data_IF_207791610325
#
_entry.id   IF_207791610325
#
_cell.length_a   1.000
_cell.length_b   1.000
_cell.length_c   1.000
_cell.angle_alpha   90.00
_cell.angle_beta   90.00
_cell.angle_gamma   90.00
#
_symmetry.space_group_name_H-M   'P 1'
#
loop_
_entity.id
_entity.type
_entity.pdbx_description
1 polymer ?
#
# COMPACT_ATOMS: atom_id res chain seq x y z
N UNK A 1 3.62 -19.41 20.15
CA UNK A 1 4.37 -17.95 20.17
C UNK A 1 5.85 -18.83 19.62
N UNK A 2 6.23 -19.60 20.29
CA UNK A 2 7.55 -20.43 19.88
C UNK A 2 7.57 -20.88 18.80
N UNK A 3 6.61 -21.91 18.51
CA UNK A 3 6.47 -23.08 16.94
C UNK A 3 6.26 -21.88 15.99
N UNK A 4 5.43 -20.43 15.74
CA UNK A 4 5.86 -19.74 14.42
C UNK A 4 6.99 -19.04 14.58
N UNK A 5 7.75 -18.35 15.73
CA UNK A 5 9.07 -18.27 15.21
C UNK A 5 9.96 -18.98 14.86
N UNK A 6 10.15 -20.33 15.41
CA UNK A 6 10.40 -21.88 14.32
C UNK A 6 10.09 -22.26 13.13
N UNK A 7 9.16 -21.96 12.62
CA UNK A 7 8.54 -22.20 11.23
C UNK A 7 9.16 -20.59 10.60
N UNK A 8 9.02 -19.56 11.46
CA UNK A 8 9.72 -18.36 10.34
C UNK A 8 11.36 -18.54 10.10
N UNK A 9 11.86 -18.87 11.50
CA UNK A 9 13.50 -19.14 11.36
C UNK A 9 13.68 -20.50 10.34
N UNK A 10 13.12 -21.38 10.41
CA UNK A 10 13.07 -22.52 9.10
C UNK A 10 12.82 -22.09 7.65
N UNK A 11 11.91 -21.25 7.30
CA UNK A 11 11.51 -20.93 5.75
C UNK A 11 12.84 -19.89 5.75
N UNK A 12 13.79 -19.06 6.66
CA UNK A 12 14.58 -18.30 6.45
C UNK A 12 15.36 -19.15 6.46
N UNK A 13 15.95 -20.60 6.80
CA UNK A 13 17.49 -21.07 6.71
C UNK A 13 17.75 -22.34 5.37
N UNK A 14 16.20 -22.16 4.56
CA UNK A 14 16.03 -23.15 3.67
C UNK A 14 16.34 -23.26 2.27
N UNK A 15 16.97 -21.61 1.97
CA UNK A 15 17.00 -21.19 0.12
C UNK A 15 18.11 -20.21 0.48
N UNK A 16 19.83 -20.45 0.39
CA UNK A 16 20.56 -19.32 -0.15
C UNK A 16 20.57 -19.60 -1.35
N UNK A 17 19.55 -19.50 -2.39
CA UNK A 17 19.60 -19.24 -3.41
C UNK A 17 19.58 -17.56 -3.59
N UNK A 18 20.31 -16.84 -3.75
CA UNK A 18 20.49 -15.14 -3.74
C UNK A 18 19.56 -15.03 -4.27
N UNK A 19 18.55 -13.98 -4.38
CA UNK A 19 18.03 -13.57 -4.91
C UNK A 19 18.02 -12.31 -5.50
N UNK A 20 19.16 -11.69 -4.97
CA UNK A 20 19.67 -10.44 -4.66
C UNK A 20 20.09 -10.24 -6.69
N UNK A 21 19.71 -9.42 -6.92
CA UNK A 21 20.03 -8.83 -8.56
C UNK A 21 21.36 -8.52 -8.57
N UNK A 22 22.03 -8.43 -9.60
CA UNK A 22 23.71 -8.15 -9.64
C UNK A 22 23.53 -6.70 -9.47
N UNK A 23 25.01 -5.93 -8.82
CA UNK A 23 25.16 -4.65 -8.80
C UNK A 23 25.09 -3.94 -9.98
N UNK A 24 24.20 -2.45 -10.09
CA UNK A 24 24.70 -1.91 -11.15
C UNK A 24 23.33 -2.30 -12.09
N UNK A 25 22.66 -3.51 -12.04
CA UNK A 25 21.24 -4.51 -12.82
C UNK A 25 20.07 -3.22 -12.47
N UNK A 26 19.11 -3.70 -13.74
CA UNK A 26 17.88 -2.98 -13.79
C UNK A 26 16.48 -4.10 -13.19
N UNK A 27 15.90 -4.25 -12.63
CA UNK A 27 14.89 -4.99 -13.15
C UNK A 27 13.12 -4.15 -12.97
N UNK A 28 12.08 -5.10 -13.33
CA UNK A 28 10.64 -4.02 -13.17
C UNK A 28 10.09 -5.55 -12.35
N UNK A 29 9.53 -4.88 -11.55
CA UNK A 29 8.45 -5.50 -10.91
C UNK A 29 6.65 -5.17 -10.81
N UNK A 30 5.95 -5.81 -12.01
CA UNK A 30 5.05 -5.77 -11.30
C UNK A 30 3.90 -6.65 -10.07
N UNK A 31 2.83 -5.65 -9.46
CA UNK A 31 2.91 -5.52 -8.34
C UNK A 31 1.49 -6.10 -8.25
N UNK A 32 0.45 -6.92 -7.08
CA UNK A 32 -0.81 -6.81 -7.11
C UNK A 32 -1.30 -6.87 -5.76
N UNK A 33 -2.53 -6.59 -4.77
CA UNK A 33 -2.36 -6.93 -3.71
C UNK A 33 -3.66 -5.96 -2.98
N UNK A 34 -3.77 -6.10 -1.60
CA UNK A 34 -4.61 -5.47 -0.87
C UNK A 34 -3.92 -4.44 0.23
N UNK A 35 -5.07 -3.44 -0.15
CA UNK A 35 -4.70 -2.27 0.80
C UNK A 35 -6.00 -2.51 1.77
N UNK A 36 -5.56 -2.08 3.55
CA UNK A 36 -6.60 -1.97 4.56
C UNK A 36 -5.84 -0.32 4.74
N UNK A 37 -7.10 0.55 4.20
CA UNK A 37 -7.12 2.33 4.54
C UNK A 37 -8.13 2.72 5.31
N UNK A 38 -7.34 3.47 5.58
CA UNK A 38 -8.20 4.60 6.83
C UNK A 38 -8.20 5.74 6.72
N UNK A 39 -8.77 6.96 7.21
CA UNK A 39 -8.26 8.12 7.59
C UNK A 39 -8.35 8.54 8.85
N UNK A 40 -7.07 9.59 9.31
CA UNK A 40 -6.48 9.59 10.55
C UNK A 40 -7.71 10.36 11.21
N UNK A 41 -7.98 10.59 12.62
CA UNK A 41 -9.23 11.81 13.17
C UNK A 41 -10.03 11.52 12.26
N UNK A 42 -10.81 10.46 12.18
CA UNK A 42 -12.19 10.08 11.22
C UNK A 42 -12.64 9.44 12.40
N UNK A 43 -13.23 9.81 13.62
CA UNK A 43 -13.90 9.12 14.70
C UNK A 43 -15.08 8.24 14.10
N UNK A 44 -15.49 6.94 14.51
CA UNK A 44 -16.93 6.39 14.17
C UNK A 44 -16.35 5.38 12.51
N UNK A 45 -15.43 5.44 12.34
CA UNK A 45 -15.37 4.72 10.69
C UNK A 45 -14.20 3.68 11.17
N UNK A 46 -15.04 2.90 10.14
CA UNK A 46 -13.71 1.36 9.52
C UNK A 46 -12.68 1.40 8.66
N UNK A 47 -11.56 0.91 8.49
CA UNK A 47 -11.11 0.62 7.39
C UNK A 47 -11.61 0.02 6.02
N UNK A 48 -11.26 0.57 5.11
CA UNK A 48 -11.77 0.08 4.07
C UNK A 48 -10.83 -0.73 3.31
N UNK A 49 -10.94 -1.91 3.02
CA UNK A 49 -10.71 -3.02 1.95
C UNK A 49 -10.63 -2.06 0.86
N UNK A 50 -9.58 -2.21 0.03
CA UNK A 50 -9.25 -2.02 -1.50
C UNK A 50 -7.90 -2.59 -2.02
N UNK A 51 -7.81 -2.46 -3.52
CA UNK A 51 -6.72 -3.39 -4.23
C UNK A 51 -5.65 -2.31 -4.38
N UNK A 52 -4.97 -2.94 -4.58
CA UNK A 52 -3.49 -2.38 -5.49
C UNK A 52 -3.33 -3.13 -6.41
N UNK A 53 -2.85 -2.12 -7.59
CA UNK A 53 -1.67 -3.39 -8.79
C UNK A 53 -0.96 -2.27 -9.60
N UNK A 54 0.14 -2.30 -10.11
CA UNK A 54 0.66 -1.34 -10.81
C UNK A 54 2.33 -2.32 -10.99
N UNK A 55 3.48 -1.27 -11.61
CA UNK A 55 4.67 -1.73 -11.13
C UNK A 55 5.70 -0.91 -10.98
N UNK A 56 7.06 -1.43 -10.01
CA UNK A 56 7.90 -0.74 -9.63
C UNK A 56 9.22 -1.20 -10.61
N UNK A 57 10.07 -0.33 -10.38
CA UNK A 57 11.63 -0.31 -11.46
C UNK A 57 12.41 -0.04 -10.15
N UNK A 58 13.26 -0.93 -10.45
CA UNK A 58 14.45 -1.14 -9.31
C UNK A 58 16.14 -0.83 -9.59
N UNK A 59 16.64 -0.07 -9.38
CA UNK A 59 18.08 -0.27 -9.62
C UNK A 59 18.50 -0.53 -8.53
N UNK A 60 19.55 -1.82 -8.79
CA UNK A 60 20.79 -2.41 -7.64
C UNK A 60 21.85 -1.69 -7.72
N UNK A 61 21.66 -0.65 -6.46
CA UNK A 61 22.49 0.16 -6.54
C UNK A 61 24.45 0.18 -5.60
N UNK A 62 24.03 -0.87 -4.97
CA UNK A 62 25.33 -1.93 -4.37
C UNK A 62 24.61 -3.08 -3.24
N UNK A 63 25.23 -3.86 -2.97
CA UNK A 63 25.10 -5.26 -2.48
C UNK A 63 23.72 -5.17 -1.35
N UNK A 64 23.62 -3.74 -0.64
CA UNK A 64 22.84 -3.81 0.85
C UNK A 64 21.94 -2.72 -0.24
N UNK A 65 21.70 -1.92 -1.03
CA UNK A 65 21.40 -0.88 -1.31
C UNK A 65 20.62 -1.30 -2.74
N UNK A 66 19.05 -0.77 -2.86
CA UNK A 66 18.37 -0.51 -4.23
C UNK A 66 17.39 0.56 -4.09
N UNK A 67 17.31 0.78 -5.59
CA UNK A 67 16.57 1.98 -5.46
C UNK A 67 15.61 1.71 -5.93
N UNK A 68 13.99 2.30 -5.98
CA UNK A 68 12.93 1.57 -6.85
C UNK A 68 12.12 2.71 -7.05
N UNK A 69 11.54 3.01 -7.83
CA UNK A 69 10.19 3.62 -8.12
C UNK A 69 9.46 2.94 -9.06
N UNK A 70 7.95 3.74 -9.36
CA UNK A 70 6.84 2.87 -9.64
C UNK A 70 5.88 3.44 -10.03
N UNK A 71 4.67 3.21 -10.35
CA UNK A 71 3.05 3.73 -10.41
C UNK A 71 2.05 2.67 -10.42
N UNK A 72 1.69 2.97 -8.94
CA UNK A 72 0.74 1.63 -8.93
C UNK A 72 -0.77 2.48 -8.47
N UNK A 73 -1.84 1.84 -9.22
CA UNK A 73 -3.37 2.01 -8.69
C UNK A 73 -3.48 1.67 -7.20
N UNK A 74 -4.20 2.76 -6.78
CA UNK A 74 -4.32 2.06 -5.17
C UNK A 74 -5.52 2.69 -4.97
N UNK A 75 -6.72 1.49 -4.35
CA UNK A 75 -7.97 2.07 -3.46
C UNK A 75 -8.24 1.77 -2.40
N UNK A 76 -8.55 3.55 -1.79
CA UNK A 76 -7.67 3.81 -0.62
C UNK A 76 -9.41 4.24 0.42
N UNK A 77 -9.68 4.90 1.22
CA UNK A 77 -10.70 5.35 1.49
C UNK A 77 -10.98 4.96 3.20
N UNK A 78 -12.21 5.22 3.31
CA UNK A 78 -12.81 4.65 4.88
C UNK A 78 -14.25 4.06 4.78
N UNK A 79 -14.96 3.22 5.74
CA UNK A 79 -16.24 2.94 5.69
C UNK A 79 -16.96 3.44 6.97
N UNK A 80 -17.87 3.66 7.32
CA UNK A 80 -18.60 3.92 8.12
C UNK A 80 -20.38 3.57 7.74
N UNK A 81 -20.87 3.44 9.10
CA UNK A 81 -22.59 3.13 9.61
C UNK A 81 -22.90 4.29 10.17
N UNK A 82 -24.17 4.54 9.20
CA UNK A 82 -24.77 5.73 10.09
C UNK A 82 -26.28 5.37 10.35
N UNK A 83 -26.76 5.61 11.45
CA UNK A 83 -28.30 5.48 11.49
C UNK A 83 -29.21 6.09 10.91
N UNK A 84 -30.28 6.13 10.00
CA UNK A 84 -30.99 7.04 9.36
C UNK A 84 -32.14 6.14 9.81
N UNK A 85 -33.01 7.24 10.54
CA UNK A 85 -34.64 6.67 10.50
C UNK A 85 -35.03 5.02 10.66
N UNK A 86 -33.69 4.96 12.10
CA UNK A 86 -33.70 3.03 12.35
C UNK A 86 -33.51 2.17 12.03
N UNK A 87 -33.09 2.91 11.14
CA UNK A 87 -32.25 1.75 9.56
C UNK A 87 -30.49 1.55 9.53
N UNK A 88 -30.00 1.02 9.31
CA UNK A 88 -28.43 0.96 8.97
C UNK A 88 -28.37 1.41 7.78
N UNK A 89 -27.36 2.39 7.37
CA UNK A 89 -26.75 2.78 6.34
C UNK A 89 -25.24 2.63 6.68
N UNK A 90 -24.69 1.71 5.39
CA UNK A 90 -23.67 1.86 5.40
C UNK A 90 -23.00 2.72 4.50
N UNK A 91 -22.13 3.70 5.03
CA UNK A 91 -21.57 4.73 4.29
C UNK A 91 -19.92 4.45 3.50
N UNK A 92 -19.80 4.10 2.60
CA UNK A 92 -18.14 3.77 1.74
C UNK A 92 -17.85 4.99 1.02
N UNK A 93 -16.39 6.18 1.37
CA UNK A 93 -15.83 6.72 1.04
C UNK A 93 -14.83 5.97 0.05
N UNK A 94 -15.07 6.37 -0.81
CA UNK A 94 -14.00 5.55 -2.17
C UNK A 94 -13.12 6.20 -2.60
N UNK A 95 -11.72 6.88 -1.87
CA UNK A 95 -10.68 7.45 -2.81
C UNK A 95 -10.04 6.63 -3.50
N UNK A 96 -9.73 6.75 -4.63
CA UNK A 96 -8.54 5.86 -5.63
C UNK A 96 -7.53 6.91 -6.08
N UNK A 97 -6.28 6.39 -5.76
CA UNK A 97 -5.05 7.27 -6.44
C UNK A 97 -4.56 6.50 -7.24
N UNK A 98 -3.42 6.89 -8.33
CA UNK A 98 -2.24 6.53 -9.07
C UNK A 98 -1.12 7.23 -7.71
N UNK A 99 -0.39 5.98 -7.24
CA UNK A 99 0.66 6.08 -6.32
C UNK A 99 2.12 6.48 -6.91
N UNK A 100 2.72 6.88 -6.84
CA UNK A 100 4.64 7.05 -7.34
C UNK A 100 5.39 6.91 -6.15
N UNK A 101 5.68 5.55 -5.65
CA UNK A 101 6.49 5.34 -4.91
C UNK A 101 7.95 5.52 -5.08
N UNK A 102 8.75 6.17 -4.20
CA UNK A 102 10.15 6.08 -4.94
C UNK A 102 10.79 5.95 -3.33
N UNK A 103 12.01 4.64 -3.29
CA UNK A 103 12.07 3.95 -2.28
C UNK A 103 13.29 3.19 -1.84
N UNK A 104 13.73 3.51 -0.93
CA UNK A 104 15.36 3.14 -1.12
C UNK A 104 14.85 1.58 -0.48
N UNK A 105 15.64 0.10 -0.62
CA UNK A 105 15.83 -0.53 -0.49
C UNK A 105 16.62 -1.17 0.43
N UNK A 106 16.60 -1.41 1.90
CA UNK A 106 17.85 -1.79 2.46
C UNK A 106 17.66 -3.07 2.41
N UNK A 107 18.88 -3.66 1.94
CA UNK A 107 18.89 -5.42 2.74
C UNK A 107 19.63 -5.80 3.35
N UNK A 108 19.14 -6.50 4.47
CA UNK A 108 19.93 -6.54 6.04
C UNK A 108 20.07 -8.40 5.96
N UNK A 109 19.36 -9.19 5.37
CA UNK A 109 19.81 -9.92 4.97
C UNK A 109 19.49 -10.56 3.62
N UNK A 110 19.86 -11.73 3.24
CA UNK A 110 19.58 -12.35 1.65
C UNK A 110 18.19 -12.64 1.35
N UNK A 111 17.33 -11.65 0.58
CA UNK A 111 16.38 -11.77 -0.24
C UNK A 111 15.61 -10.87 0.95
N UNK A 112 15.80 -10.31 2.42
CA UNK A 112 15.22 -9.45 3.43
C UNK A 112 15.99 -8.06 3.12
N UNK A 113 14.60 -7.54 2.56
CA UNK A 113 14.85 -5.72 2.66
C UNK A 113 13.74 -4.90 3.69
N UNK A 114 14.15 -3.81 4.14
CA UNK A 114 13.78 -2.62 5.29
C UNK A 114 13.09 -1.69 3.46
N UNK A 115 12.22 -1.36 3.74
CA UNK A 115 11.19 -0.40 2.54
C UNK A 115 11.46 1.33 3.22
N UNK A 116 11.91 2.40 3.02
CA UNK A 116 11.55 3.71 3.14
C UNK A 116 11.63 4.67 2.19
N UNK A 117 10.66 5.40 2.59
CA UNK A 117 10.65 6.26 1.08
C UNK A 117 9.34 7.87 1.09
N UNK A 118 9.27 8.24 0.09
CA UNK A 118 8.26 9.11 -0.17
C UNK A 118 7.54 8.14 -1.10
N UNK A 119 6.17 8.85 -1.38
CA UNK A 119 5.15 8.14 -1.86
C UNK A 119 3.58 9.70 -2.50
N UNK A 120 4.51 10.65 -3.71
CA UNK A 120 3.42 11.31 -3.71
C UNK A 120 2.35 10.53 -4.66
N UNK A 121 1.30 10.69 -4.72
CA UNK A 121 -0.53 10.26 -5.20
C UNK A 121 -1.14 11.46 -5.88
N UNK A 122 -1.57 11.11 -5.92
CA UNK A 122 -2.86 11.95 -6.93
C UNK A 122 -4.32 11.37 -7.35
N UNK A 123 -4.84 11.55 -6.28
CA UNK A 123 -6.47 11.13 -6.26
C UNK A 123 -7.12 11.26 -7.69
N UNK A 124 -7.92 10.56 -8.52
CA UNK A 124 -8.41 10.15 -9.70
C UNK A 124 -9.77 9.74 -9.62
N UNK A 125 -10.31 9.33 -8.44
CA UNK A 125 -11.62 8.78 -8.15
C UNK A 125 -12.05 9.56 -6.64
N UNK A 126 -13.03 10.43 -6.72
CA UNK A 126 -13.84 10.86 -4.98
C UNK A 126 -15.11 10.20 -4.69
N UNK A 127 -15.45 9.09 -4.48
CA UNK A 127 -16.96 8.64 -4.17
C UNK A 127 -17.53 8.34 -2.79
N UNK A 128 -18.66 9.15 -2.60
CA UNK A 128 -19.47 8.31 -1.43
C UNK A 128 -20.36 7.57 -2.08
N UNK A 129 -20.75 6.14 -1.65
CA UNK A 129 -21.48 5.24 -1.59
C UNK A 129 -21.97 4.98 -0.59
N UNK A 130 -23.17 5.27 -0.52
CA UNK A 130 -24.13 4.86 0.93
C UNK A 130 -25.16 3.17 0.17
N UNK A 131 -25.31 2.54 1.27
CA UNK A 131 -25.99 1.35 0.83
C UNK A 131 -26.69 1.15 2.46
N UNK A 132 -28.22 0.75 2.14
CA UNK A 132 -29.34 0.65 2.78
C UNK A 132 -29.96 -0.72 2.18
N UNK A 133 -30.41 -2.00 2.59
CA UNK A 133 -30.64 -3.31 2.60
C UNK A 133 -30.08 -3.23 1.12
N UNK A 134 -31.04 -3.27 0.30
CA UNK A 134 -31.05 -3.98 -1.30
C UNK A 134 -30.56 -2.43 -2.16
N UNK A 135 -30.89 -1.35 -1.63
CA UNK A 135 -30.67 0.26 -2.34
C UNK A 135 -29.11 0.54 -2.31
N UNK A 136 -29.01 1.13 -3.39
CA UNK A 136 -27.18 1.42 -3.21
C UNK A 136 -27.45 3.01 -3.85
N UNK A 137 -27.00 3.75 -3.46
CA UNK A 137 -26.43 5.52 -4.00
C UNK A 137 -25.36 5.61 -3.76
N UNK A 138 -24.99 6.39 -5.12
CA UNK A 138 -23.79 6.62 -5.53
C UNK A 138 -23.41 8.66 -5.81
N UNK A 139 -22.44 9.20 -4.73
CA UNK A 139 -22.68 10.91 -5.26
C UNK A 139 -20.83 10.55 -5.32
N UNK A 140 -20.87 12.29 -5.73
CA UNK A 140 -19.33 12.38 -5.96
C UNK A 140 -19.38 12.80 -3.86
N UNK A 141 -17.99 12.73 -3.54
CA UNK A 141 -17.24 13.18 -2.20
C UNK A 141 -17.37 13.93 -1.91
N UNK A 142 -16.46 14.63 -0.69
CA UNK A 142 -16.22 15.73 -0.20
C UNK A 142 -15.37 16.71 -1.14
N UNK A 143 -14.72 17.87 -1.04
CA UNK A 143 -13.69 18.65 -1.62
C UNK A 143 -12.54 17.75 -1.30
N UNK A 144 -11.98 17.10 -2.20
CA UNK A 144 -10.60 16.76 -1.78
C UNK A 144 -9.32 16.81 -2.66
N UNK A 145 -8.28 16.70 -1.27
CA UNK A 145 -6.82 17.38 -2.06
C UNK A 145 -6.75 16.37 -3.43
N UNK A 146 -6.26 16.98 -4.68
CA UNK A 146 -6.13 15.95 -5.49
C UNK A 146 -4.50 15.21 -5.53
N UNK A 147 -3.81 16.13 -4.77
CA UNK A 147 -2.19 15.71 -4.54
C UNK A 147 -1.74 14.99 -2.97
N UNK A 148 -1.30 13.38 -2.65
CA UNK A 148 -1.34 13.59 -1.17
C UNK A 148 0.07 12.69 -1.73
N UNK A 149 0.63 13.11 -0.40
CA UNK A 149 2.02 13.13 -0.19
C UNK A 149 2.14 11.50 1.25
N UNK A 150 2.72 10.58 0.95
CA UNK A 150 2.90 9.64 1.94
C UNK A 150 4.44 9.46 2.20
N UNK A 151 5.00 8.98 3.30
CA UNK A 151 5.77 7.94 3.57
C UNK A 151 5.91 6.42 4.13
N UNK A 152 6.03 5.64 3.18
CA UNK A 152 6.37 4.59 3.15
C UNK A 152 7.36 3.75 3.93
N UNK A 153 6.77 2.79 4.51
CA UNK A 153 7.70 1.87 5.64
C UNK A 153 7.28 0.72 5.34
N UNK A 154 8.19 -0.08 5.25
CA UNK A 154 7.76 -1.61 4.89
C UNK A 154 9.04 -2.09 4.96
N UNK A 155 8.81 -3.55 4.58
CA UNK A 155 9.71 -4.88 4.82
C UNK A 155 9.09 -5.41 3.54
N UNK A 156 10.06 -6.02 2.71
CA UNK A 156 9.57 -7.06 1.35
C UNK A 156 10.93 -8.44 1.80
N UNK A 157 10.02 -9.47 1.37
CA UNK A 157 10.91 -10.74 1.07
C UNK A 157 11.06 -10.98 -0.28
N UNK A 158 12.16 -11.58 -0.85
CA UNK A 158 12.40 -12.14 -2.22
C UNK A 158 12.84 -13.80 -1.63
N UNK A 159 11.72 -13.99 -2.96
CA UNK A 159 12.54 -15.85 -2.94
C UNK A 159 11.90 -16.39 -4.52
N UNK A 160 13.14 -16.52 -5.13
CA UNK A 160 13.10 -16.69 -6.37
C UNK A 160 13.30 -15.14 -6.81
N UNK A 161 12.20 -15.05 -7.89
CA UNK A 161 11.58 -13.81 -8.79
C UNK A 161 10.18 -13.44 -7.80
N UNK A 162 9.98 -13.97 -6.77
CA UNK A 162 8.49 -13.62 -6.47
C UNK A 162 9.15 -12.90 -5.19
N UNK A 163 8.40 -11.61 -4.90
CA UNK A 163 8.57 -10.73 -4.15
C UNK A 163 6.96 -10.33 -3.23
N UNK A 164 6.77 -10.85 -2.08
CA UNK A 164 6.03 -10.36 -1.05
C UNK A 164 6.43 -9.32 0.08
N UNK A 165 5.88 -8.05 -0.10
CA UNK A 165 5.88 -6.74 0.39
C UNK A 165 4.46 -6.54 1.71
N UNK A 166 5.09 -6.20 2.63
CA UNK A 166 4.09 -5.46 3.74
C UNK A 166 4.68 -4.20 3.66
N UNK A 167 3.73 -3.10 3.58
CA UNK A 167 3.86 -1.32 3.99
C UNK A 167 2.86 -0.86 4.66
N UNK A 168 3.30 -0.25 5.41
CA UNK A 168 2.60 1.01 6.20
C UNK A 168 3.04 2.42 5.16
N UNK A 169 1.95 3.20 4.87
CA UNK A 169 1.82 4.52 4.27
C UNK A 169 1.75 5.19 5.17
N UNK A 170 2.41 6.04 5.64
CA UNK A 170 1.80 7.37 6.57
C UNK A 170 1.48 8.58 5.94
N UNK A 171 0.33 8.97 5.60
CA UNK A 171 0.00 9.70 4.95
C UNK A 171 0.41 11.47 5.54
N UNK A 172 1.21 12.57 4.78
CA UNK A 172 1.47 13.60 5.38
C UNK A 172 1.04 14.64 5.30
N UNK A 173 0.27 14.93 3.91
CA UNK A 173 -0.72 15.54 3.65
C UNK A 173 -2.10 15.23 4.08
N UNK A 174 -2.72 16.20 4.23
CA UNK A 174 -4.71 16.12 4.42
C UNK A 174 -5.34 15.61 2.88
N UNK A 175 -5.95 14.75 3.25
CA UNK A 175 -6.68 14.19 2.26
C UNK A 175 -8.27 15.01 1.79
N UNK A 176 -8.59 16.33 2.82
CA UNK A 176 -9.62 17.12 2.22
C UNK A 176 -8.98 18.49 2.87
N UNK A 177 -9.63 19.42 2.02
CA UNK A 177 -9.28 20.53 1.84
C UNK A 177 -10.03 21.26 3.37
N UNK A 178 -10.95 21.22 3.76
CA UNK A 178 -11.62 21.08 5.22
C UNK A 178 -11.29 20.39 6.72
N UNK A 179 -11.02 19.64 6.49
CA UNK A 179 -10.81 18.46 7.23
C UNK A 179 -8.54 18.02 7.72
N UNK A 180 -8.54 18.00 8.98
CA UNK A 180 -7.19 17.53 9.16
C UNK A 180 -6.98 16.39 9.19
N UNK A 181 -7.87 15.72 8.20
CA UNK A 181 -7.45 14.11 8.08
C UNK A 181 -6.66 13.61 7.25
N UNK A 182 -5.31 12.60 7.31
CA UNK A 182 -4.82 12.07 5.97
C UNK A 182 -4.90 10.53 6.11
N UNK A 183 -4.27 10.87 5.04
CA UNK A 183 -4.43 8.87 4.74
C UNK A 183 -3.33 8.11 5.69
N UNK A 184 -4.05 6.85 5.77
CA UNK A 184 -3.61 5.41 6.62
C UNK A 184 -3.50 4.19 6.23
N UNK A 185 -2.65 3.81 5.47
CA UNK A 185 -2.68 2.74 4.69
C UNK A 185 -1.68 1.60 4.68
N UNK A 186 -2.30 0.16 5.52
CA UNK A 186 -1.65 -0.87 5.20
C UNK A 186 -2.05 -1.69 3.95
N UNK A 187 -0.43 -1.57 3.32
CA UNK A 187 -0.53 -2.47 2.00
C UNK A 187 0.48 -3.94 1.99
N UNK A 188 -0.40 -4.45 1.44
CA UNK A 188 -0.09 -6.08 1.18
C UNK A 188 -0.04 -6.18 -0.20
N UNK A 189 1.45 -6.52 -0.53
CA UNK A 189 1.48 -6.70 -2.22
C UNK A 189 2.48 -7.93 -2.77
N UNK A 190 1.98 -8.98 -3.60
CA UNK A 190 2.81 -10.19 -4.03
C UNK A 190 3.28 -9.57 -5.84
N UNK A 191 4.56 -9.77 -5.79
CA UNK A 191 5.13 -9.14 -7.04
C UNK A 191 5.86 -9.97 -7.72
N UNK A 192 6.36 -9.77 -8.91
CA UNK A 192 7.44 -10.89 -9.94
C UNK A 192 8.29 -9.97 -9.96
N UNK A 193 9.71 -10.17 -9.96
CA UNK A 193 10.87 -9.01 -10.09
C UNK A 193 11.28 -10.26 -11.73
N UNK A 194 11.33 -8.82 -12.64
CA UNK A 194 12.00 -9.21 -14.04
C UNK A 194 13.36 -8.83 -13.95
N UNK A 195 14.53 -9.02 -13.98
CA UNK A 195 15.97 -8.81 -14.52
C UNK A 195 15.83 -7.73 -15.92
N UNK A 196 16.27 -6.89 -16.24
CA UNK A 196 15.99 -6.41 -17.36
C UNK A 196 17.77 -5.96 -17.95
#
# INVERSE_FOLDING_TARGET
MKKLIAIAALLISSVATFAQQPVGSFSIQPKVGLNIASLTKADDTDPRFGLVAGAEFMYQASDMLGVSFGALYSMQGCTGTTDELGKDVDVTLKLDYINIPILANVYVAPGFAVKLGLQPAFCINNKVKAKSGSNSAQTDGPDENTFDLSMPIGLSYEFSNFVIEGRYNFGLTKAFKDMDNKNSVFQFTVGYKLPL
#
